data_IF_568031714375
#
_entry.id   IF_568031714375
#
_cell.length_a   1.000
_cell.length_b   1.000
_cell.length_c   1.000
_cell.angle_alpha   90.00
_cell.angle_beta   90.00
_cell.angle_gamma   90.00
#
_symmetry.space_group_name_H-M   'P 1'
#
loop_
_entity.id
_entity.type
_entity.pdbx_description
1 polymer ?
#
# COMPACT_ATOMS: atom_id res chain seq x y z
N UNK A 1 9.79 3.61 9.34
CA UNK A 1 10.07 2.08 10.10
C UNK A 1 8.49 1.33 10.16
N UNK A 2 8.65 0.33 9.83
CA UNK A 2 6.89 -0.05 9.66
C UNK A 2 6.48 -0.05 11.26
N UNK A 3 5.61 0.58 11.73
CA UNK A 3 4.37 0.37 13.10
C UNK A 3 4.27 -0.69 13.41
N UNK A 4 3.98 -1.05 14.75
CA UNK A 4 3.49 -2.40 15.21
C UNK A 4 2.13 -1.98 15.27
N UNK A 5 0.70 -3.16 15.22
CA UNK A 5 -0.51 -2.76 15.74
C UNK A 5 -0.67 -4.09 16.96
N UNK A 6 -1.45 -3.38 17.13
CA UNK A 6 -1.92 -3.98 18.55
C UNK A 6 -3.08 -5.08 18.19
N UNK A 7 -3.18 -6.49 17.95
CA UNK A 7 -4.04 -7.39 17.47
C UNK A 7 -5.31 -7.54 18.23
N UNK A 8 -6.01 -6.26 18.15
CA UNK A 8 -7.72 -6.34 18.37
C UNK A 8 -8.43 -6.87 16.93
N UNK A 9 -9.43 -7.45 16.88
CA UNK A 9 -10.23 -7.80 15.74
C UNK A 9 -10.74 -7.00 14.37
N UNK A 10 -9.98 -6.05 14.23
CA UNK A 10 -10.37 -5.10 13.57
C UNK A 10 -8.78 -5.68 11.42
N UNK A 11 -9.97 -6.12 10.84
CA UNK A 11 -9.05 -6.37 9.60
C UNK A 11 -8.30 -4.72 8.87
N UNK A 12 -6.89 -5.21 8.72
CA UNK A 12 -6.15 -4.02 8.26
C UNK A 12 -6.96 -3.85 7.02
N UNK A 13 -7.13 -2.08 6.76
CA UNK A 13 -7.52 -1.98 5.34
C UNK A 13 -6.23 -1.70 4.46
N UNK A 14 -6.34 -2.48 3.58
CA UNK A 14 -5.09 -2.43 2.69
C UNK A 14 -5.46 -1.40 1.72
N UNK A 15 -5.23 -0.36 1.46
CA UNK A 15 -5.55 0.60 0.21
C UNK A 15 -4.16 1.14 -0.46
N UNK A 16 -4.60 2.33 -1.37
CA UNK A 16 -3.51 3.17 -2.08
C UNK A 16 -3.67 4.44 -1.16
N UNK A 17 -2.29 4.64 -0.93
CA UNK A 17 -2.28 5.96 -0.08
C UNK A 17 -2.77 7.41 -0.45
N UNK A 18 -4.05 7.98 -0.73
CA UNK A 18 -4.38 9.13 -1.40
C UNK A 18 -3.79 10.45 -0.53
N UNK A 19 -2.50 10.67 -1.35
CA UNK A 19 -2.06 12.14 -1.13
C UNK A 19 -2.63 13.00 -0.55
N UNK A 20 -2.77 13.51 0.72
CA UNK A 20 -3.69 14.08 1.36
C UNK A 20 -3.87 15.70 0.83
N UNK A 21 -4.87 16.56 -0.12
CA UNK A 21 -5.16 17.37 -0.45
C UNK A 21 -6.52 17.93 -0.12
N UNK A 22 -6.88 18.80 1.07
CA UNK A 22 -7.75 19.25 1.83
C UNK A 22 -7.95 20.96 0.82
N UNK A 23 -8.85 20.74 -0.07
CA UNK A 23 -9.65 21.73 -0.15
C UNK A 23 -10.77 21.78 -0.83
N UNK A 24 -12.23 21.56 -0.15
CA UNK A 24 -13.67 21.55 -0.64
C UNK A 24 -13.62 22.74 -1.97
N UNK A 25 -14.08 22.43 -3.43
CA UNK A 25 -14.99 22.44 -3.56
C UNK A 25 -15.75 21.89 -5.04
N UNK A 26 -16.81 21.24 -4.73
CA UNK A 26 -18.04 20.35 -5.82
C UNK A 26 -17.63 20.26 -7.40
N UNK A 27 -17.33 19.28 -7.95
CA UNK A 27 -17.90 19.13 -9.33
C UNK A 27 -17.67 17.88 -9.77
N UNK A 28 -19.21 16.94 -10.15
CA UNK A 28 -19.09 15.80 -10.52
C UNK A 28 -18.42 15.73 -11.58
N UNK A 29 -17.22 14.99 -11.64
CA UNK A 29 -16.91 14.27 -12.70
C UNK A 29 -16.72 12.95 -12.72
N UNK A 30 -17.25 11.98 -13.41
CA UNK A 30 -17.01 10.47 -13.45
C UNK A 30 -16.03 10.07 -13.43
N UNK A 31 -15.67 9.31 -12.28
CA UNK A 31 -14.45 8.91 -12.45
C UNK A 31 -14.34 7.92 -13.19
N UNK A 32 -13.47 8.03 -14.23
CA UNK A 32 -12.49 7.04 -15.12
C UNK A 32 -11.78 6.50 -14.24
N UNK A 33 -12.50 5.10 -13.66
CA UNK A 33 -11.21 4.38 -13.38
C UNK A 33 -10.02 4.12 -13.98
N UNK A 34 -9.16 4.96 -14.24
CA UNK A 34 -7.71 5.44 -14.77
C UNK A 34 -7.18 4.20 -13.71
N UNK A 35 -6.96 3.28 -13.89
CA UNK A 35 -6.03 2.31 -13.90
C UNK A 35 -4.37 3.14 -13.82
N UNK A 36 -3.98 4.09 -13.39
CA UNK A 36 -2.68 3.88 -13.47
C UNK A 36 -1.88 3.23 -14.21
N UNK A 37 -1.27 2.72 -15.24
CA UNK A 37 -0.35 1.29 -15.29
C UNK A 37 0.95 1.99 -14.64
N UNK A 38 1.60 1.00 -13.84
CA UNK A 38 2.68 1.18 -13.38
C UNK A 38 3.92 1.31 -15.04
N UNK A 39 4.58 2.40 -14.11
CA UNK A 39 5.47 3.07 -15.65
C UNK A 39 7.01 2.63 -15.16
N UNK A 40 7.51 1.98 -15.96
CA UNK A 40 9.00 2.10 -15.49
C UNK A 40 10.28 3.35 -15.99
N UNK A 41 10.87 3.44 -14.49
CA UNK A 41 11.67 4.97 -14.92
C UNK A 41 10.35 5.77 -13.76
N UNK A 42 8.99 6.27 -13.61
CA UNK A 42 7.90 6.71 -13.08
C UNK A 42 8.43 6.63 -11.58
N UNK A 43 7.90 7.44 -10.43
CA UNK A 43 7.82 7.28 -9.17
C UNK A 43 6.86 5.61 -9.01
N UNK A 44 7.20 4.97 -8.19
CA UNK A 44 6.23 3.76 -7.86
C UNK A 44 4.89 4.29 -7.19
N UNK A 45 3.74 4.12 -7.49
CA UNK A 45 2.43 4.32 -6.79
C UNK A 45 2.73 3.28 -5.06
N UNK A 46 2.75 4.99 -4.37
CA UNK A 46 2.69 4.86 -2.66
C UNK A 46 1.57 4.38 -2.15
N UNK A 47 1.69 3.00 -1.82
CA UNK A 47 0.72 1.43 -0.67
C UNK A 47 0.90 1.70 0.25
N UNK A 48 0.17 1.20 1.48
CA UNK A 48 -0.09 0.93 3.11
C UNK A 48 -0.66 -0.55 3.02
N UNK A 49 -0.19 -1.57 3.52
CA UNK A 49 -0.83 -2.97 3.46
C UNK A 49 -0.57 -3.28 4.85
N UNK A 50 -0.83 -4.23 5.69
CA UNK A 50 -0.43 -4.98 6.87
C UNK A 50 0.24 -5.85 6.35
N UNK A 51 1.45 -6.57 7.32
CA UNK A 51 2.38 -7.59 6.72
C UNK A 51 2.23 -7.98 8.06
N UNK A 52 3.57 -9.04 8.69
CA UNK A 52 4.01 -9.91 9.31
C UNK A 52 5.32 -9.97 9.38
N UNK A 53 5.86 -9.69 10.59
CA UNK A 53 7.38 -8.95 10.67
C UNK A 53 7.68 -9.79 12.04
N UNK A 54 8.86 -10.29 12.68
CA UNK A 54 9.19 -11.28 13.36
C UNK A 54 8.45 -11.36 14.68
N UNK A 55 7.39 -12.29 14.45
CA UNK A 55 6.38 -12.82 14.96
C UNK A 55 4.91 -11.58 15.44
N UNK A 56 4.93 -10.28 14.81
CA UNK A 56 4.25 -9.50 15.10
C UNK A 56 3.55 -8.90 13.82
N UNK A 57 2.45 -8.27 13.92
CA UNK A 57 1.85 -7.38 12.95
C UNK A 57 2.05 -5.97 12.64
N UNK A 58 2.59 -6.02 11.63
CA UNK A 58 2.88 -4.50 10.88
C UNK A 58 2.30 -4.32 9.89
N UNK A 59 2.14 -2.50 10.32
CA UNK A 59 1.74 -1.55 9.27
C UNK A 59 2.89 -1.06 7.99
N UNK A 60 2.79 -1.72 6.75
CA UNK A 60 3.88 -1.27 5.74
C UNK A 60 3.42 -0.11 4.98
N UNK A 61 4.48 0.97 4.73
CA UNK A 61 4.17 1.96 3.66
C UNK A 61 5.24 1.91 2.99
N UNK A 62 5.21 2.17 1.65
CA UNK A 62 6.31 2.21 0.39
C UNK A 62 7.21 3.38 0.90
N UNK A 63 6.55 4.51 0.73
CA UNK A 63 7.11 5.78 1.83
C UNK A 63 8.59 5.49 2.84
N UNK A 64 7.92 4.28 3.67
CA UNK A 64 8.93 4.39 4.80
C UNK A 64 10.17 3.77 4.18
N UNK A 65 10.36 3.14 2.77
CA UNK A 65 11.71 3.56 2.51
C UNK A 65 12.50 4.14 1.41
N UNK A 66 11.92 4.96 1.49
CA UNK A 66 12.65 5.79 0.83
C UNK A 66 14.22 5.95 0.81
N UNK A 67 15.33 5.98 -0.06
CA UNK A 67 16.64 6.20 -0.02
C UNK A 67 17.42 4.77 0.11
N UNK A 68 16.21 3.44 0.03
CA UNK A 68 17.02 2.41 -0.20
C UNK A 68 16.58 1.90 -1.31
N UNK A 69 16.96 0.67 -1.90
CA UNK A 69 16.48 -0.12 -2.97
C UNK A 69 15.57 -1.41 -2.16
N UNK A 70 14.17 -1.17 -2.82
CA UNK A 70 13.19 -2.07 -2.70
C UNK A 70 12.98 -2.96 -3.70
N UNK A 71 12.99 -4.20 -3.73
CA UNK A 71 12.36 -5.07 -4.27
C UNK A 71 11.09 -5.88 -3.75
N UNK A 72 9.79 -5.62 -4.78
CA UNK A 72 8.77 -5.88 -4.36
C UNK A 72 7.97 -7.08 -5.19
N UNK A 73 7.91 -8.53 -4.58
CA UNK A 73 7.46 -9.31 -5.16
C UNK A 73 5.82 -10.04 -4.76
N UNK A 74 5.13 -10.32 -6.25
CA UNK A 74 3.65 -10.80 -6.13
C UNK A 74 3.53 -12.15 -6.08
N UNK A 75 3.13 -13.17 -5.18
CA UNK A 75 2.95 -14.51 -5.44
C UNK A 75 1.74 -14.56 -5.14
N UNK A 76 1.12 -16.10 -5.94
CA UNK A 76 -0.45 -16.05 -6.13
C UNK A 76 -1.02 -16.63 -4.86
N UNK A 77 -0.13 -17.33 -4.30
CA UNK A 77 -1.27 -17.65 -2.96
C UNK A 77 -0.05 -18.80 -1.93
N UNK A 78 -0.92 -18.10 -0.63
CA UNK A 78 -0.23 -18.99 0.34
C UNK A 78 -0.39 -21.08 0.31
N UNK A 79 0.61 -21.27 0.64
CA UNK A 79 0.00 -23.16 0.81
C UNK A 79 -0.33 -23.54 -0.69
N UNK A 80 0.14 -23.10 -1.70
CA UNK A 80 0.29 -23.97 -2.99
C UNK A 80 0.76 -25.30 -3.37
N UNK A 81 0.70 -26.02 -4.26
CA UNK A 81 1.24 -26.71 -4.80
C UNK A 81 3.02 -26.57 -5.78
N UNK A 82 3.89 -27.59 -5.19
CA UNK A 82 4.57 -27.06 -6.19
C UNK A 82 5.11 -27.89 -7.37
#
# INVERSE_FOLDING_TARGET
MAEEINAGCTRPTGGPVADEVVEDTSVDIVKKEAVSMIQVGKKAPDFSAAGYKQGGFVNVTLSDYLGKWVVLCFYPGDFTFV
#
